data_IF_171284135723
#
_entry.id   IF_171284135723
#
_cell.length_a   1.000
_cell.length_b   1.000
_cell.length_c   1.000
_cell.angle_alpha   90.00
_cell.angle_beta   90.00
_cell.angle_gamma   90.00
#
_symmetry.space_group_name_H-M   'P 1'
#
loop_
_entity.id
_entity.type
_entity.pdbx_description
1 polymer ?
#
# COMPACT_ATOMS: atom_id res chain seq x y z
N UNK A 1 13.79 -17.78 21.27
CA UNK A 1 13.20 -17.82 20.10
C UNK A 1 12.49 -16.33 19.39
N UNK A 2 12.93 -15.81 18.58
CA UNK A 2 12.76 -15.00 18.17
C UNK A 2 11.65 -14.99 17.30
N UNK A 3 10.43 -13.99 17.34
CA UNK A 3 9.32 -13.85 16.37
C UNK A 3 9.69 -12.81 15.46
N UNK A 4 9.86 -13.12 13.91
CA UNK A 4 9.74 -12.35 13.21
C UNK A 4 9.12 -10.98 13.17
N UNK A 5 8.99 -9.63 13.02
CA UNK A 5 8.35 -8.86 13.67
C UNK A 5 7.71 -8.33 12.47
N UNK A 6 8.14 -8.66 11.04
CA UNK A 6 7.58 -8.77 10.18
C UNK A 6 6.78 -10.90 10.00
N UNK A 7 5.73 -10.29 8.94
CA UNK A 7 4.71 -11.53 8.61
C UNK A 7 5.53 -12.26 7.54
N UNK A 8 6.88 -12.22 7.33
CA UNK A 8 7.45 -12.45 6.00
C UNK A 8 9.03 -13.42 6.68
N UNK A 9 8.65 -14.62 6.41
CA UNK A 9 9.63 -15.61 6.87
C UNK A 9 11.27 -15.12 6.97
N UNK A 10 12.28 -14.59 7.98
CA UNK A 10 13.67 -14.62 7.60
C UNK A 10 14.20 -15.30 6.39
N UNK A 11 15.09 -14.86 6.08
CA UNK A 11 16.26 -15.65 4.72
C UNK A 11 15.36 -16.05 3.81
N UNK A 12 14.18 -15.68 3.75
CA UNK A 12 13.03 -15.93 1.95
C UNK A 12 13.23 -15.10 1.60
N UNK A 13 13.72 -14.76 0.55
CA UNK A 13 12.81 -13.60 -1.05
C UNK A 13 11.61 -14.26 -1.33
N UNK A 14 10.62 -13.22 -1.06
CA UNK A 14 9.16 -13.98 -1.69
C UNK A 14 9.33 -13.24 -3.18
N UNK A 15 8.82 -14.77 -3.53
CA UNK A 15 8.51 -14.32 -5.26
C UNK A 15 7.38 -13.84 -5.55
N UNK A 16 7.18 -12.05 -6.03
CA UNK A 16 6.11 -11.44 -6.50
C UNK A 16 5.96 -12.75 -7.55
N UNK A 17 4.32 -12.88 -7.83
CA UNK A 17 3.44 -13.41 -9.07
C UNK A 17 4.15 -12.32 -10.67
N UNK A 18 3.81 -12.58 -11.58
CA UNK A 18 3.34 -11.59 -12.73
C UNK A 18 2.69 -10.59 -12.04
N UNK A 19 3.15 -9.09 -12.52
CA UNK A 19 2.37 -7.85 -12.28
C UNK A 19 1.13 -7.97 -13.15
N UNK A 20 -0.02 -8.53 -12.63
CA UNK A 20 -1.32 -8.46 -13.02
C UNK A 20 -1.87 -7.27 -12.89
N UNK A 21 -2.10 -6.39 -11.70
CA UNK A 21 -2.20 -4.82 -11.78
C UNK A 21 -1.94 -4.18 -12.21
N UNK A 22 -2.35 -3.53 -12.73
CA UNK A 22 -2.08 -1.67 -13.06
C UNK A 22 -2.83 -0.87 -12.40
N UNK A 23 -2.43 -0.27 -11.67
CA UNK A 23 -3.11 1.24 -10.56
C UNK A 23 -3.40 2.06 -11.90
N UNK A 24 -4.37 3.15 -11.61
CA UNK A 24 -4.77 4.15 -12.31
C UNK A 24 -4.04 5.46 -11.34
N UNK A 25 -3.29 6.21 -12.19
CA UNK A 25 -2.86 7.59 -11.23
C UNK A 25 -4.02 8.61 -10.96
N UNK A 26 -3.94 9.00 -9.54
CA UNK A 26 -5.03 9.96 -9.13
C UNK A 26 -4.58 11.41 -9.32
N UNK A 27 -3.64 11.88 -9.68
CA UNK A 27 -2.98 12.92 -9.47
C UNK A 27 -3.19 13.44 -8.33
N UNK A 28 -3.25 12.78 -7.15
CA UNK A 28 -3.44 13.30 -6.00
C UNK A 28 -2.13 12.44 -5.07
N UNK A 29 -1.48 13.47 -3.81
CA UNK A 29 -0.53 12.86 -3.33
C UNK A 29 -0.82 13.01 -1.52
N UNK A 30 -0.60 12.21 -0.63
CA UNK A 30 -0.68 12.31 1.03
C UNK A 30 0.93 12.55 1.56
N UNK A 31 0.55 13.58 2.09
CA UNK A 31 1.86 14.12 3.11
C UNK A 31 1.56 14.03 4.65
N UNK A 32 2.22 13.73 5.61
CA UNK A 32 2.09 13.10 6.80
C UNK A 32 3.71 13.49 7.21
N UNK A 33 3.90 15.24 7.54
CA UNK A 33 5.30 15.48 7.88
C UNK A 33 5.28 14.74 9.65
N UNK A 34 5.07 14.38 10.36
CA UNK A 34 5.68 13.79 11.58
C UNK A 34 5.76 12.45 11.12
N UNK A 35 5.62 11.52 10.29
CA UNK A 35 5.93 10.58 10.00
C UNK A 35 6.73 10.62 8.65
N UNK A 36 6.97 11.91 8.13
CA UNK A 36 8.20 11.59 7.08
C UNK A 36 7.52 11.16 5.63
N UNK A 37 6.51 11.02 5.70
CA UNK A 37 5.41 10.36 4.28
C UNK A 37 5.28 11.55 3.53
N UNK A 38 5.49 11.12 2.17
CA UNK A 38 5.49 11.97 1.07
C UNK A 38 4.99 11.11 -0.36
N UNK A 39 3.69 10.29 -0.93
CA UNK A 39 3.53 9.46 -1.55
C UNK A 39 2.33 9.72 -2.16
N UNK A 40 2.24 9.26 -3.56
CA UNK A 40 1.72 9.41 -4.30
C UNK A 40 0.52 8.36 -4.01
N UNK A 41 -1.28 9.01 -5.02
CA UNK A 41 -2.25 7.94 -4.27
C UNK A 41 -2.64 7.12 -5.96
N UNK A 42 -2.90 6.32 -5.88
CA UNK A 42 -3.56 5.09 -7.04
C UNK A 42 -4.78 4.75 -6.63
N UNK A 43 -5.81 4.20 -7.55
CA UNK A 43 -6.66 4.00 -7.55
C UNK A 43 -6.57 2.26 -7.62
N UNK A 44 -7.34 1.71 -6.32
CA UNK A 44 -7.33 0.31 -6.53
C UNK A 44 -8.49 -0.69 -6.15
N UNK A 45 -9.02 -0.81 -7.68
CA UNK A 45 -10.27 -1.30 -7.77
C UNK A 45 -10.80 -2.66 -7.18
N UNK A 46 -12.23 -2.31 -6.48
CA UNK A 46 -12.29 -3.80 -6.01
C UNK A 46 -12.64 -4.92 -7.11
N UNK A 47 -12.26 -6.30 -6.75
CA UNK A 47 -12.08 -7.19 -7.83
C UNK A 47 -13.39 -8.17 -7.67
N UNK A 48 -14.43 -7.53 -6.89
CA UNK A 48 -15.78 -8.41 -6.60
C UNK A 48 -15.21 -9.00 -5.15
N UNK A 49 -14.47 -9.44 -4.77
CA UNK A 49 -14.35 -10.14 -3.50
C UNK A 49 -12.82 -9.23 -2.89
N UNK A 50 -11.83 -8.51 -3.53
CA UNK A 50 -11.21 -7.92 -2.28
C UNK A 50 -10.10 -6.81 -3.44
N UNK A 51 -9.70 -5.99 -2.29
CA UNK A 51 -8.46 -5.06 -3.69
C UNK A 51 -7.35 -5.67 -3.53
N UNK A 52 -6.55 -6.08 -4.80
CA UNK A 52 -5.47 -6.59 -5.03
C UNK A 52 -4.37 -5.27 -4.85
N UNK A 53 -3.50 -5.17 -3.37
CA UNK A 53 -2.16 -4.26 -2.81
C UNK A 53 -1.11 -4.79 -3.38
N UNK A 54 -1.23 -5.95 -4.00
CA UNK A 54 0.59 -6.54 -4.20
C UNK A 54 0.90 -5.83 -4.82
N UNK A 55 1.00 -5.26 -5.63
CA UNK A 55 2.32 -4.49 -6.55
C UNK A 55 2.00 -2.89 -6.18
N UNK A 56 1.28 -2.78 -5.08
CA UNK A 56 0.98 -1.23 -4.49
C UNK A 56 2.71 -0.43 -4.39
N UNK A 57 3.52 -1.56 -3.91
CA UNK A 57 5.07 -0.87 -3.97
C UNK A 57 5.28 0.73 -2.93
N UNK A 58 5.29 1.70 -2.97
CA UNK A 58 5.93 2.62 -3.01
C UNK A 58 4.30 3.97 -3.17
N UNK A 59 3.55 3.54 -3.25
CA UNK A 59 2.16 4.09 -3.36
C UNK A 59 1.48 3.58 -2.15
N UNK A 60 0.53 5.03 -2.75
CA UNK A 60 -0.84 4.47 -1.32
C UNK A 60 -2.08 4.60 -2.40
N UNK A 61 -2.56 3.48 -2.14
CA UNK A 61 -3.74 3.03 -2.33
C UNK A 61 -5.27 3.14 -1.93
N UNK A 62 -6.07 3.53 -2.61
CA UNK A 62 -7.21 4.05 -2.05
C UNK A 62 -7.77 3.00 -3.00
N UNK A 63 -9.02 2.14 -1.86
CA UNK A 63 -9.58 1.56 -1.90
C UNK A 63 -11.02 2.19 -2.49
N UNK A 64 -11.37 1.57 -3.32
CA UNK A 64 -12.50 1.88 -4.66
C UNK A 64 -13.79 1.15 -3.79
N UNK A 65 -14.69 2.00 -3.49
CA UNK A 65 -15.48 1.77 -3.12
C UNK A 65 -15.92 3.03 -1.62
N UNK A 66 -15.22 3.01 -1.37
CA UNK A 66 -15.24 4.38 -0.55
C UNK A 66 -15.25 5.78 -0.81
N UNK A 67 -15.21 6.60 -0.33
CA UNK A 67 -15.32 8.09 -0.65
C UNK A 67 -14.01 8.31 -1.47
N UNK A 68 -14.32 8.87 -2.57
CA UNK A 68 -13.01 9.38 -3.11
C UNK A 68 -12.34 10.52 -2.61
N UNK A 69 -10.70 10.61 -2.58
CA UNK A 69 -10.25 11.49 -1.84
C UNK A 69 -10.78 12.87 -2.30
N UNK A 70 -10.53 13.59 -1.38
CA UNK A 70 -11.31 15.32 -2.01
C UNK A 70 -12.70 15.07 -1.78
N UNK A 71 -13.76 13.84 -1.61
CA UNK A 71 -15.27 14.03 -1.75
C UNK A 71 -15.27 13.79 -0.28
N UNK A 72 -17.22 14.72 0.20
CA UNK A 72 -17.30 14.35 1.40
C UNK A 72 -17.65 12.92 1.45
N UNK A 73 -17.44 12.20 2.88
CA UNK A 73 -17.52 11.13 3.39
C UNK A 73 -16.13 10.57 3.57
N UNK A 74 -16.28 9.06 3.72
CA UNK A 74 -15.03 8.64 4.43
C UNK A 74 -14.14 7.72 3.01
N UNK A 75 -12.96 8.42 3.27
CA UNK A 75 -11.63 7.95 2.15
C UNK A 75 -11.02 6.51 2.90
N UNK A 76 -10.83 5.79 2.15
CA UNK A 76 -9.95 4.53 2.67
C UNK A 76 -8.63 4.72 2.12
N UNK A 77 -7.22 4.50 3.03
CA UNK A 77 -6.48 5.09 2.11
C UNK A 77 -5.60 3.61 2.42
N UNK A 78 -4.86 2.81 1.90
CA UNK A 78 -3.94 1.73 2.52
C UNK A 78 -2.72 1.64 1.68
N UNK A 79 -1.50 1.11 2.35
CA UNK A 79 0.23 1.27 2.05
C UNK A 79 1.03 -0.32 2.63
N UNK A 80 1.78 -0.17 2.48
CA UNK A 80 2.63 -1.71 2.91
C UNK A 80 3.18 -0.83 4.10
N UNK A 81 3.76 -1.66 5.07
CA UNK A 81 4.19 -1.54 6.38
C UNK A 81 6.23 -2.19 6.09
N UNK A 82 5.95 -3.07 4.89
CA UNK A 82 6.87 -3.92 4.88
C UNK A 82 7.15 -3.78 3.50
N UNK A 83 8.18 -3.60 2.31
CA UNK A 83 8.66 -4.36 1.14
C UNK A 83 8.08 -5.34 1.13
N UNK A 84 8.38 -6.14 -0.16
CA UNK A 84 8.90 -7.21 -0.75
C UNK A 84 10.39 -8.11 -0.53
N UNK A 85 10.86 -7.21 -0.36
CA UNK A 85 12.73 -7.07 -0.11
C UNK A 85 12.78 -7.49 1.94
N UNK A 86 11.64 -7.01 3.24
CA UNK A 86 11.90 -7.24 3.80
C UNK A 86 12.03 -5.99 4.66
N UNK A 87 12.25 -5.05 3.66
CA UNK A 87 13.17 -3.10 4.25
C UNK A 87 11.21 -2.62 5.04
N UNK A 88 11.63 -1.61 5.24
CA UNK A 88 10.57 -0.79 5.36
C UNK A 88 10.38 -0.49 4.27
N UNK A 89 8.42 -0.24 4.77
CA UNK A 89 7.35 0.25 3.71
C UNK A 89 7.07 1.75 3.56
N UNK A 90 6.57 2.52 2.94
CA UNK A 90 5.93 3.68 2.71
C UNK A 90 5.00 3.95 4.21
N UNK A 91 4.42 3.05 4.54
CA UNK A 91 3.85 3.53 5.82
C UNK A 91 4.31 2.68 6.97
N UNK A 92 5.56 2.37 7.61
CA UNK A 92 6.24 2.08 8.55
C UNK A 92 5.87 2.98 9.25
N UNK A 93 5.58 2.56 10.78
CA UNK A 93 5.79 3.80 12.18
C UNK A 93 7.39 3.20 12.68
N UNK A 94 7.93 4.57 12.87
CA UNK A 94 8.93 4.22 12.88
C UNK A 94 9.38 4.27 14.45
#
# INVERSE_FOLDING_TARGET
MIIPVTGFAPDRVTRLPAQTSAYKASGLSIEIPSLGVNLPIVGVEFNGTTWNVTWLGKNAGYLAGSAYPTWNGNSILTGHVTDANGKPGPLRLS
#
